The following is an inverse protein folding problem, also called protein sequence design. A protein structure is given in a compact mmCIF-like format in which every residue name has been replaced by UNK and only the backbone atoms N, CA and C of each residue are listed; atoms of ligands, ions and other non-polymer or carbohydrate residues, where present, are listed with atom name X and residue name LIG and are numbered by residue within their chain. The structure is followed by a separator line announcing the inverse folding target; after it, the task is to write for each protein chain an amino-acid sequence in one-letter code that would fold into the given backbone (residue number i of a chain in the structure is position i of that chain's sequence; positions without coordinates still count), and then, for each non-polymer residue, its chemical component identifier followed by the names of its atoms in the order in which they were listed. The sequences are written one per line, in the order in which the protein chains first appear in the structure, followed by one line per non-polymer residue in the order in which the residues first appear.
data_IF_191438801217
#
_entry.id   IF_191438801217
#
_cell.length_a   1.000
_cell.length_b   1.000
_cell.length_c   1.000
_cell.angle_alpha   90.00
_cell.angle_beta   90.00
_cell.angle_gamma   90.00
#
_symmetry.space_group_name_H-M   'P 1'
#
loop_
_entity.id
_entity.type
_entity.pdbx_description
1 polymer ?
#
# COMPACT_ATOMS: atom_id res chain seq x y z
N UNK A 1 22.10 9.58 7.92
CA UNK A 1 20.68 9.20 8.30
C UNK A 1 20.23 9.88 7.32
N UNK A 2 19.81 9.27 6.28
CA UNK A 2 19.34 9.88 4.88
C UNK A 2 17.95 9.77 4.61
N UNK A 3 17.86 8.19 5.85
CA UNK A 3 15.89 8.25 6.02
C UNK A 3 14.89 8.47 6.03
N UNK A 4 15.37 10.09 7.04
CA UNK A 4 14.44 10.89 7.70
C UNK A 4 13.69 11.93 6.72
N UNK A 5 13.98 11.65 5.63
CA UNK A 5 13.15 12.84 4.58
C UNK A 5 12.50 12.15 3.29
N UNK A 6 12.42 10.94 3.65
CA UNK A 6 11.26 9.89 2.89
C UNK A 6 9.96 10.25 3.21
N UNK A 7 9.32 10.12 2.66
CA UNK A 7 7.77 9.75 2.68
C UNK A 7 7.49 8.72 2.24
N UNK A 8 6.38 8.03 2.54
CA UNK A 8 5.34 7.10 2.24
C UNK A 8 3.92 7.29 2.64
N UNK A 9 3.13 7.52 2.34
CA UNK A 9 1.77 7.63 2.86
C UNK A 9 0.91 7.40 1.37
N UNK A 10 -0.63 7.51 2.55
CA UNK A 10 -1.85 6.96 0.84
C UNK A 10 -2.81 8.10 1.43
N UNK A 11 -2.98 9.12 0.27
CA UNK A 11 -4.00 9.93 0.12
C UNK A 11 -5.37 9.77 -1.00
N UNK A 12 -6.53 10.76 -0.46
CA UNK A 12 -7.99 10.13 -1.11
C UNK A 12 -7.79 11.45 -2.12
N UNK A 13 -7.42 11.33 -3.50
CA UNK A 13 -7.82 12.24 -4.48
C UNK A 13 -8.93 12.27 -5.32
N UNK A 14 -9.82 13.54 -5.06
CA UNK A 14 -10.87 13.21 -6.11
C UNK A 14 -10.91 12.86 -7.49
N UNK A 15 -11.32 12.56 -8.25
CA UNK A 15 -11.07 11.65 -9.69
C UNK A 15 -12.53 11.49 -10.50
N UNK A 16 -12.71 12.25 -11.69
CA UNK A 16 -13.48 11.87 -12.69
C UNK A 16 -13.38 10.92 -13.62
N UNK A 17 -12.47 9.79 -13.45
CA UNK A 17 -12.69 8.72 -13.87
C UNK A 17 -13.30 7.94 -14.07
N UNK A 18 -14.44 7.67 -15.00
CA UNK A 18 -15.69 7.05 -15.41
C UNK A 18 -15.03 4.99 -15.48
N UNK A 19 -16.07 4.40 -14.20
CA UNK A 19 -15.92 3.13 -14.11
C UNK A 19 -16.32 2.33 -16.24
N UNK A 20 -14.81 1.47 -16.45
CA UNK A 20 -15.51 1.31 -17.73
C UNK A 20 -17.09 0.55 -18.29
N UNK A 21 -17.43 0.64 -19.39
CA UNK A 21 -19.41 0.79 -19.45
C UNK A 21 -20.13 1.39 -18.64
N UNK A 22 -19.97 2.20 -17.83
CA UNK A 22 -20.83 3.48 -17.02
C UNK A 22 -20.78 4.46 -17.60
N UNK A 23 -21.94 5.40 -17.92
CA UNK A 23 -21.46 6.90 -18.66
C UNK A 23 -21.95 7.61 -17.35
N UNK A 24 -21.40 6.87 -16.51
CA UNK A 24 -21.93 7.90 -15.14
C UNK A 24 -20.62 8.93 -14.86
N UNK A 25 -20.61 9.96 -14.71
CA UNK A 25 -19.38 10.60 -14.34
C UNK A 25 -19.75 10.85 -12.73
N UNK A 26 -19.38 9.61 -12.03
CA UNK A 26 -19.33 9.81 -10.89
C UNK A 26 -17.86 10.65 -10.30
N UNK A 27 -18.27 11.64 -9.74
CA UNK A 27 -17.01 12.06 -8.69
C UNK A 27 -16.62 11.26 -7.36
N UNK A 28 -15.47 10.47 -7.88
CA UNK A 28 -15.22 9.75 -7.03
C UNK A 28 -13.62 9.94 -6.09
N UNK A 29 -13.45 9.62 -4.94
CA UNK A 29 -12.20 9.36 -4.34
C UNK A 29 -11.13 8.45 -5.26
N UNK A 30 -9.82 7.99 -5.38
CA UNK A 30 -9.01 7.73 -5.74
C UNK A 30 -8.32 7.42 -4.73
N UNK A 31 -7.88 5.38 -3.71
CA UNK A 31 -6.89 6.44 -3.26
C UNK A 31 -5.08 5.91 -3.92
N UNK A 32 -4.77 7.27 -3.37
CA UNK A 32 -3.16 7.05 -4.18
C UNK A 32 -1.94 6.81 -3.60
N UNK A 33 -1.13 5.93 -3.45
CA UNK A 33 -0.29 5.99 -2.86
C UNK A 33 1.07 6.68 -3.48
N UNK A 34 1.96 7.54 -2.34
CA UNK A 34 2.46 8.69 -2.53
C UNK A 34 4.20 8.41 -1.95
N UNK A 35 5.14 8.23 -2.91
CA UNK A 35 6.41 7.98 -2.51
C UNK A 35 7.03 8.93 -2.96
N UNK A 36 8.18 9.53 -1.95
CA UNK A 36 8.93 10.37 -2.31
C UNK A 36 9.83 11.36 -1.37
N UNK A 37 10.34 12.46 -1.41
CA UNK A 37 11.26 12.95 -0.41
C UNK A 37 10.88 14.64 -0.50
N UNK A 38 10.93 14.72 0.94
CA UNK A 38 11.36 16.62 1.49
C UNK A 38 12.73 16.84 0.93
N UNK A 39 12.60 17.87 -0.05
CA UNK A 39 13.43 19.02 -0.42
C UNK A 39 13.87 19.73 0.76
N UNK A 40 15.23 20.16 1.21
CA UNK A 40 14.93 20.92 2.22
C UNK A 40 16.21 21.97 1.25
N UNK A 41 16.09 23.59 1.91
CA UNK A 41 16.89 24.78 1.28
C UNK A 41 17.49 24.76 2.90
N UNK A 42 19.00 24.66 1.86
CA UNK A 42 20.53 24.67 2.80
C UNK A 42 20.73 26.21 2.50
N UNK A 43 20.78 27.23 3.63
CA UNK A 43 20.87 28.44 3.70
C UNK A 43 22.65 28.32 4.01
N UNK A 44 23.74 28.93 3.17
CA UNK A 44 24.97 29.33 3.61
C UNK A 44 25.03 30.71 3.97
N UNK A 45 24.97 31.04 5.22
CA UNK A 45 25.25 32.60 5.69
C UNK A 45 26.79 32.47 6.09
N UNK A 46 27.41 33.38 6.21
CA UNK A 46 28.84 33.67 6.40
C UNK A 46 29.05 33.23 7.95
N UNK A 47 29.53 32.28 8.40
CA UNK A 47 29.45 31.87 9.51
C UNK A 47 28.18 31.30 10.76
N UNK A 48 27.30 31.20 10.44
CA UNK A 48 26.25 30.79 10.66
C UNK A 48 25.68 29.53 10.06
N UNK A 49 25.53 28.43 10.75
CA UNK A 49 24.65 27.38 10.54
C UNK A 49 22.88 27.92 10.77
N UNK A 50 22.04 27.91 9.98
CA UNK A 50 21.12 28.38 9.47
C UNK A 50 20.10 26.79 9.68
N UNK A 51 19.17 26.83 10.94
CA UNK A 51 18.46 25.37 10.16
C UNK A 51 17.60 25.32 8.64
N UNK A 52 18.18 24.08 8.05
CA UNK A 52 17.59 23.96 7.12
C UNK A 52 16.07 23.69 6.81
N UNK A 53 15.16 24.57 5.46
CA UNK A 53 14.03 24.95 5.30
C UNK A 53 13.45 23.99 4.65
N UNK A 54 12.30 23.34 5.20
CA UNK A 54 11.40 22.41 4.16
C UNK A 54 10.90 23.26 3.10
N UNK A 55 11.42 22.95 1.62
CA UNK A 55 11.21 24.08 0.43
C UNK A 55 9.54 22.86 -0.03
N UNK A 56 9.51 21.95 0.14
CA UNK A 56 8.56 21.18 -0.75
C UNK A 56 8.89 19.87 -0.16
N UNK A 57 7.29 19.21 -1.68
CA UNK A 57 7.90 17.46 -1.62
C UNK A 57 8.03 17.20 -3.13
N UNK A 58 8.53 16.18 -3.20
CA UNK A 58 8.54 15.93 -4.39
C UNK A 58 8.93 14.12 -4.78
N UNK A 59 7.61 14.16 -5.24
CA UNK A 59 6.75 12.39 -4.96
C UNK A 59 6.34 11.94 -6.52
N UNK A 60 6.36 10.68 -6.52
CA UNK A 60 5.54 9.65 -6.97
C UNK A 60 4.48 9.17 -6.59
N UNK A 61 3.36 9.22 -7.50
CA UNK A 61 2.07 9.06 -7.01
C UNK A 61 1.56 7.80 -7.90
N UNK A 62 1.36 6.78 -7.21
CA UNK A 62 0.76 5.43 -7.87
C UNK A 62 -0.94 4.94 -7.38
N UNK A 63 -1.71 4.95 -8.58
CA UNK A 63 -2.71 4.74 -7.75
C UNK A 63 -2.97 3.31 -7.78
N UNK A 64 -3.76 2.83 -6.42
CA UNK A 64 -3.92 1.33 -6.26
C UNK A 64 -5.07 0.72 -7.30
N UNK A 65 -4.95 -0.46 -7.55
CA UNK A 65 -5.23 -1.01 -8.40
C UNK A 65 -7.00 -1.24 -7.98
N UNK A 66 -8.05 -1.32 -8.75
CA UNK A 66 -9.21 -1.57 -8.14
C UNK A 66 -9.56 -2.25 -7.72
N UNK A 67 -10.36 -2.42 -6.95
CA UNK A 67 -10.85 -3.84 -6.06
C UNK A 67 -11.63 -4.89 -6.53
N UNK A 68 -11.39 -4.51 -7.66
CA UNK A 68 -12.32 -5.96 -8.59
C UNK A 68 -11.11 -6.44 -9.35
N UNK A 69 -10.88 -7.88 -8.85
CA UNK A 69 -10.24 -9.23 -9.04
C UNK A 69 -10.09 -9.07 -10.30
N UNK A 70 -11.30 -8.88 -11.33
CA UNK A 70 -11.25 -9.23 -12.57
C UNK A 70 -9.93 -8.18 -13.96
N UNK A 71 -9.70 -6.74 -12.66
CA UNK A 71 -8.64 -6.13 -13.78
C UNK A 71 -7.55 -6.23 -12.79
N UNK A 72 -7.61 -6.87 -12.12
CA UNK A 72 -5.35 -7.24 -11.45
C UNK A 72 -5.67 -8.44 -12.50
N UNK A 73 -3.94 -8.28 -13.03
CA UNK A 73 -3.45 -9.14 -13.51
C UNK A 73 -2.86 -10.03 -12.49
N UNK A 74 -2.89 -11.23 -12.85
CA UNK A 74 -2.08 -12.39 -11.55
C UNK A 74 -1.43 -12.99 -11.94
N UNK A 75 -0.22 -12.43 -12.01
CA UNK A 75 1.17 -12.95 -12.31
C UNK A 75 1.34 -14.41 -11.82
N UNK A 76 2.73 -15.47 -12.66
CA UNK A 76 2.89 -16.09 -12.48
C UNK A 76 3.41 -16.69 -11.33
N UNK A 77 3.71 -15.98 -10.67
CA UNK A 77 4.12 -15.63 -9.27
C UNK A 77 3.38 -14.89 -7.83
N UNK A 78 2.03 -14.75 -8.29
CA UNK A 78 1.19 -14.59 -7.56
C UNK A 78 0.31 -15.58 -6.83
N UNK A 79 -0.94 -15.32 -5.57
CA UNK A 79 -1.76 -16.08 -5.35
C UNK A 79 -3.09 -15.60 -4.78
N UNK A 80 -4.34 -15.26 -4.97
CA UNK A 80 -5.12 -14.77 -4.17
C UNK A 80 -5.36 -15.72 -2.95
N UNK A 81 -5.77 -14.65 -2.13
CA UNK A 81 -6.50 -15.22 -0.59
C UNK A 81 -7.96 -14.10 -0.34
N UNK A 82 -8.90 -14.34 0.26
CA UNK A 82 -10.12 -13.54 0.31
C UNK A 82 -9.83 -13.31 1.80
N UNK A 83 -10.17 -12.54 2.56
CA UNK A 83 -10.32 -12.21 4.25
C UNK A 83 -11.23 -11.06 4.27
N UNK A 84 -11.48 -11.66 5.76
CA UNK A 84 -13.03 -10.47 5.98
C UNK A 84 -11.93 -9.13 6.85
N UNK A 85 -12.68 -8.07 6.71
CA UNK A 85 -12.17 -6.63 7.63
C UNK A 85 -11.05 -6.90 8.78
N UNK A 86 -11.06 -8.56 9.34
CA UNK A 86 -10.40 -8.50 10.74
C UNK A 86 -8.91 -9.54 10.01
N UNK A 87 -8.79 -9.47 9.04
CA UNK A 87 -7.75 -10.65 8.19
C UNK A 87 -8.24 -11.93 8.77
N UNK A 88 -8.92 -12.05 8.68
CA UNK A 88 -9.12 -13.59 8.76
C UNK A 88 -9.73 -14.39 7.07
N UNK A 89 -8.69 -14.88 7.23
CA UNK A 89 -8.38 -16.27 5.90
C UNK A 89 -10.11 -16.84 5.89
N UNK A 90 -10.89 -16.68 4.70
CA UNK A 90 -12.31 -17.01 3.74
C UNK A 90 -11.80 -17.89 2.98
N UNK A 91 -10.86 -17.15 1.90
CA UNK A 91 -10.90 -18.35 0.76
C UNK A 91 -9.08 -18.38 0.79
N UNK A 92 -8.60 -19.36 0.10
CA UNK A 92 -7.44 -19.61 -0.77
C UNK A 92 -6.88 -20.18 -1.84
N UNK A 93 -6.56 -20.11 -3.21
CA UNK A 93 -5.94 -20.43 -4.04
C UNK A 93 -5.49 -21.56 -3.52
N UNK A 94 -5.78 -22.73 -4.61
CA UNK A 94 -4.87 -24.11 -4.61
C UNK A 94 -3.14 -23.76 -5.05
N UNK A 95 -3.12 -22.38 -5.94
CA UNK A 95 -1.18 -22.41 -6.07
C UNK A 95 -0.26 -21.88 -5.33
N UNK A 96 -0.94 -21.34 -3.85
CA UNK A 96 -0.77 -21.13 -2.59
C UNK A 96 0.53 -23.06 -2.45
N UNK A 97 0.40 -23.74 -3.30
CA UNK A 97 1.12 -25.15 -2.30
C UNK A 97 2.55 -25.14 -3.77
N UNK A 98 2.43 -24.22 -4.52
CA UNK A 98 3.47 -23.76 -5.44
C UNK A 98 4.33 -22.96 -5.19
N UNK A 99 4.29 -21.99 -3.99
CA UNK A 99 5.19 -21.19 -3.44
C UNK A 99 5.60 -21.25 -2.04
N UNK A 100 4.60 -22.20 -0.78
CA UNK A 100 4.28 -22.30 0.32
C UNK A 100 4.80 -23.54 0.51
N UNK A 101 4.84 -23.99 1.73
CA UNK A 101 4.65 -25.59 2.25
C UNK A 101 3.09 -25.72 2.91
N UNK A 102 2.05 -24.85 2.40
CA UNK A 102 0.93 -24.85 2.98
C UNK A 102 0.20 -24.98 1.82
N UNK A 103 -1.41 -25.42 2.67
CA UNK A 103 -2.07 -25.65 1.66
C UNK A 103 -3.45 -25.24 1.76
N UNK A 104 -4.72 -24.71 1.28
CA UNK A 104 -5.78 -23.76 1.63
C UNK A 104 -6.20 -24.33 2.90
N UNK A 105 -6.05 -25.77 3.10
CA UNK A 105 -6.79 -26.42 4.39
C UNK A 105 -5.92 -26.00 5.43
N UNK A 106 -4.76 -25.95 5.31
CA UNK A 106 -3.79 -25.50 6.61
C UNK A 106 -3.54 -23.41 7.04
N UNK A 107 -4.36 -23.02 6.48
CA UNK A 107 -4.67 -21.49 6.20
C UNK A 107 -6.34 -20.93 6.36
N UNK A 108 -7.02 -21.39 5.44
CA UNK A 108 -8.55 -21.14 6.08
C UNK A 108 -9.40 -21.09 7.26
N UNK A 109 -9.74 -19.90 7.89
CA UNK A 109 -10.09 -20.30 8.96
C UNK A 109 -9.33 -19.53 10.25
N UNK A 110 -7.49 -19.10 9.82
CA UNK A 110 -7.11 -18.52 10.37
C UNK A 110 -6.73 -16.96 10.04
N UNK A 111 -6.27 -16.42 11.09
CA UNK A 111 -5.90 -14.70 10.72
C UNK A 111 -4.11 -15.08 10.08
N UNK A 112 -4.23 -14.01 8.72
CA UNK A 112 -2.84 -13.73 8.33
C UNK A 112 -1.95 -13.61 9.64
N UNK A 113 -1.90 -12.75 10.77
CA UNK A 113 -1.57 -12.31 11.43
C UNK A 113 -0.47 -13.92 11.95
N UNK A 114 -1.02 -15.03 11.72
CA UNK A 114 -0.47 -16.20 12.00
C UNK A 114 0.77 -16.85 11.28
N UNK A 115 0.80 -16.30 10.41
CA UNK A 115 1.70 -16.63 9.28
C UNK A 115 2.67 -15.41 8.70
N UNK A 116 2.66 -14.37 9.59
CA UNK A 116 3.40 -12.81 9.37
C UNK A 116 4.61 -13.53 10.24
N UNK A 117 6.00 -13.30 10.20
CA UNK A 117 7.32 -13.22 10.84
C UNK A 117 7.56 -12.07 11.78
N UNK A 118 7.66 -12.69 13.01
CA UNK A 118 7.05 -11.56 14.35
C UNK A 118 7.54 -10.41 14.34
N UNK A 119 8.96 -9.82 13.35
CA UNK A 119 9.27 -7.92 13.26
C UNK A 119 8.56 -7.62 12.50
N UNK A 120 7.89 -8.45 11.40
CA UNK A 120 7.01 -7.46 10.49
C UNK A 120 5.86 -7.45 10.70
N UNK A 121 4.64 -7.95 12.21
CA UNK A 121 3.49 -8.29 12.54
C UNK A 121 3.09 -6.84 13.04
N UNK A 122 4.07 -5.86 13.54
CA UNK A 122 3.51 -4.47 14.23
C UNK A 122 3.35 -3.65 12.28
N UNK A 123 3.95 -4.38 11.73
CA UNK A 123 4.25 -3.03 10.45
C UNK A 123 3.39 -3.63 9.74
N UNK A 124 2.36 -4.60 9.48
CA UNK A 124 1.25 -4.95 9.05
C UNK A 124 0.00 -4.71 10.07
N UNK A 125 0.21 -4.52 11.22
CA UNK A 125 -0.87 -4.24 11.91
C UNK A 125 -1.22 -2.81 11.90
N UNK A 126 -0.10 -2.26 11.62
CA UNK A 126 -0.24 -0.04 11.63
C UNK A 126 -0.60 -0.05 10.23
N UNK A 127 -0.27 -0.96 8.67
CA UNK A 127 -1.41 -0.73 7.74
C UNK A 127 -2.46 -1.70 7.95
N UNK A 128 -2.84 -2.44 8.77
CA UNK A 128 -4.34 -2.59 8.40
C UNK A 128 -4.93 -1.58 9.54
N UNK A 129 -4.93 -1.18 10.48
CA UNK A 129 -5.38 -0.07 11.34
C UNK A 129 -5.40 1.47 10.76
N UNK A 130 -4.91 1.70 10.17
CA UNK A 130 -4.63 2.99 9.04
C UNK A 130 -5.45 3.25 8.19
N UNK A 131 -6.12 2.16 7.53
CA UNK A 131 -6.70 1.61 6.83
C UNK A 131 -8.43 2.43 6.98
#
# INVERSE_FOLDING_TARGET
TDNTLERSFFIRMKSTLTKRGVHIKSSGYKVIHITGRLRLRVSLSHGRTVPSQIMGLVVVAHALPPPTINEVRIDCHMFVTRVNMDLNIIYCENRISDYMDLTPVDIVGKRCYHFIHAEDVEGIRHSHLDS
#
